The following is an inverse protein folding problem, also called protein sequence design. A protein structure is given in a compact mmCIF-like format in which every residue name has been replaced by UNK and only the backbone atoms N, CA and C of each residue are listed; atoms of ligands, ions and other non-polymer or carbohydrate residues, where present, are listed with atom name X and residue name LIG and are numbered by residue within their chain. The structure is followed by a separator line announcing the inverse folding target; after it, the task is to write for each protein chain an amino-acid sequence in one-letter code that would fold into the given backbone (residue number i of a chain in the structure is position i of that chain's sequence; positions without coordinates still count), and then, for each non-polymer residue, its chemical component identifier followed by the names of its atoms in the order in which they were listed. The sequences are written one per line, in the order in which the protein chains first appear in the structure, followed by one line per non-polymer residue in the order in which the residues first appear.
data_IF_886614107069
#
_entry.id   IF_886614107069
#
_cell.length_a   1.000
_cell.length_b   1.000
_cell.length_c   1.000
_cell.angle_alpha   90.00
_cell.angle_beta   90.00
_cell.angle_gamma   90.00
#
_symmetry.space_group_name_H-M   'P 1'
#
loop_
_entity.id
_entity.type
_entity.pdbx_description
1 polymer ?
#
# COMPACT_ATOMS: atom_id res chain seq x y z
N UNK A 1 4.63 -15.40 -3.63
CA UNK A 1 4.05 -15.34 -2.31
C UNK A 1 2.49 -15.29 -2.26
N UNK A 2 1.18 -15.51 -1.46
CA UNK A 2 0.08 -15.01 -1.59
C UNK A 2 -0.91 -15.46 -0.11
N UNK A 3 -2.04 -14.85 -0.36
CA UNK A 3 -2.86 -15.05 1.10
C UNK A 3 -3.56 -16.00 0.90
N UNK A 4 -3.25 -17.11 2.12
CA UNK A 4 -4.55 -18.32 2.14
C UNK A 4 -5.37 -17.85 2.43
N UNK A 5 -6.46 -18.55 1.55
CA UNK A 5 -8.12 -18.67 1.95
C UNK A 5 -8.72 -17.05 0.74
N UNK A 6 -7.74 -16.75 0.20
CA UNK A 6 -8.68 -15.19 -0.26
C UNK A 6 -7.90 -15.23 -1.84
N UNK A 7 -9.12 -15.13 -2.73
CA UNK A 7 -8.76 -15.01 -4.24
C UNK A 7 -8.44 -13.26 -4.75
N UNK A 8 -7.46 -13.51 -5.29
CA UNK A 8 -7.28 -12.12 -6.34
C UNK A 8 -8.34 -11.76 -7.41
N UNK A 9 -8.41 -10.27 -7.27
CA UNK A 9 -9.00 -9.89 -8.29
C UNK A 9 -8.05 -9.94 -9.48
N UNK A 10 -7.12 -9.02 -9.49
CA UNK A 10 -6.02 -9.34 -10.50
C UNK A 10 -4.93 -9.41 -9.87
N UNK A 11 -3.61 -10.25 -10.64
CA UNK A 11 -1.90 -10.62 -9.68
C UNK A 11 -1.14 -9.60 -10.58
N UNK A 12 -0.35 -8.88 -10.00
CA UNK A 12 0.67 -8.06 -10.54
C UNK A 12 1.90 -8.88 -11.42
N UNK A 13 2.07 -9.15 -12.31
CA UNK A 13 3.13 -9.82 -12.92
C UNK A 13 4.67 -8.99 -12.36
N UNK A 14 5.57 -9.73 -11.63
CA UNK A 14 6.55 -9.38 -10.77
C UNK A 14 7.41 -9.34 -11.66
N UNK A 15 7.51 -10.08 -13.10
CA UNK A 15 8.68 -9.63 -13.82
C UNK A 15 8.45 -8.37 -14.22
N UNK A 16 7.33 -7.91 -14.66
CA UNK A 16 6.68 -6.46 -15.21
C UNK A 16 7.33 -5.38 -14.38
N UNK A 17 6.74 -5.60 -13.20
CA UNK A 17 7.61 -4.95 -11.63
C UNK A 17 9.10 -4.51 -11.45
N UNK A 18 9.95 -5.85 -11.46
CA UNK A 18 11.62 -5.91 -11.78
C UNK A 18 12.01 -5.60 -12.91
N UNK A 19 11.01 -5.43 -14.01
CA UNK A 19 11.79 -4.58 -15.19
C UNK A 19 11.69 -3.72 -15.06
N UNK A 20 10.55 -3.19 -15.09
CA UNK A 20 9.80 -1.56 -15.21
C UNK A 20 10.75 -1.03 -14.07
N UNK A 21 11.20 -1.27 -12.60
CA UNK A 21 12.18 -0.52 -11.94
C UNK A 21 13.62 -0.55 -12.71
N UNK A 22 13.87 -1.79 -13.26
CA UNK A 22 14.80 -1.50 -13.66
C UNK A 22 15.13 -0.58 -15.28
N UNK A 23 14.11 -0.44 -15.79
CA UNK A 23 14.41 0.39 -16.72
C UNK A 23 13.81 1.98 -16.16
N UNK A 24 12.82 2.20 -15.73
CA UNK A 24 13.41 3.43 -14.85
C UNK A 24 14.75 4.01 -13.92
N UNK A 25 15.37 2.97 -13.11
CA UNK A 25 16.48 3.49 -12.62
C UNK A 25 17.59 3.33 -13.99
N UNK A 26 17.62 3.10 -14.93
CA UNK A 26 18.45 3.18 -16.75
C UNK A 26 17.85 4.48 -16.67
N UNK A 27 17.07 5.30 -16.66
CA UNK A 27 16.32 6.16 -17.67
C UNK A 27 16.95 7.45 -16.66
N UNK A 28 17.28 7.46 -15.38
CA UNK A 28 17.55 8.10 -14.13
C UNK A 28 18.69 8.10 -14.11
N UNK A 29 19.84 7.23 -14.54
CA UNK A 29 21.29 6.78 -14.56
C UNK A 29 21.25 6.57 -12.84
N UNK A 30 20.56 5.97 -12.38
CA UNK A 30 20.87 5.46 -10.84
C UNK A 30 22.02 4.44 -10.93
N UNK A 31 23.23 4.30 -10.39
CA UNK A 31 24.16 3.14 -9.98
C UNK A 31 23.80 1.85 -9.38
N UNK A 32 23.93 0.79 -9.71
CA UNK A 32 23.59 -0.79 -9.19
C UNK A 32 23.78 -0.50 -7.88
N UNK A 33 23.97 0.03 -7.21
CA UNK A 33 23.81 0.30 -5.73
C UNK A 33 23.52 1.29 -5.02
N UNK A 34 22.44 2.24 -5.81
CA UNK A 34 21.81 3.08 -5.01
C UNK A 34 20.82 2.81 -4.32
N UNK A 35 20.61 3.57 -2.78
CA UNK A 35 19.42 2.82 -2.19
C UNK A 35 18.31 3.29 -2.16
N UNK A 36 17.96 4.11 -3.98
CA UNK A 36 16.40 4.82 -4.09
C UNK A 36 16.50 3.39 -5.07
N UNK A 37 17.01 1.92 -5.03
CA UNK A 37 16.83 0.93 -6.07
C UNK A 37 15.56 -0.17 -4.93
N UNK A 38 14.96 0.42 -4.21
CA UNK A 38 14.14 -0.43 -2.92
C UNK A 38 12.72 -0.68 -3.11
N UNK A 39 12.50 -0.46 -4.01
CA UNK A 39 11.20 -1.02 -5.29
C UNK A 39 10.42 -0.23 -5.09
N UNK A 40 9.02 0.07 -5.98
CA UNK A 40 8.10 1.22 -6.08
C UNK A 40 6.92 1.22 -5.34
N UNK A 41 6.89 0.50 -4.60
CA UNK A 41 5.35 -0.04 -3.78
C UNK A 41 4.61 1.26 -3.37
N UNK A 42 5.32 2.36 -2.78
CA UNK A 42 4.62 3.59 -2.54
C UNK A 42 3.77 4.01 -3.70
N UNK A 43 4.60 4.34 -4.96
CA UNK A 43 4.06 5.16 -6.03
C UNK A 43 3.11 3.80 -6.53
N UNK A 44 2.95 2.57 -6.81
CA UNK A 44 2.24 2.12 -7.40
C UNK A 44 0.53 1.80 -6.13
N UNK A 45 0.88 1.76 -4.86
CA UNK A 45 -0.19 2.28 -4.26
C UNK A 45 -0.85 3.52 -4.66
N UNK A 46 -0.21 4.50 -4.11
CA UNK A 46 -0.47 5.95 -4.42
C UNK A 46 -1.67 6.19 -5.64
N UNK A 47 -0.91 5.40 -7.03
CA UNK A 47 -1.71 5.56 -8.30
C UNK A 47 -2.74 4.55 -8.22
N UNK A 48 -2.69 3.41 -7.67
CA UNK A 48 -4.19 2.37 -7.54
C UNK A 48 -5.12 3.40 -6.88
N UNK A 49 -4.94 4.02 -5.76
CA UNK A 49 -5.81 4.62 -4.60
C UNK A 49 -6.47 5.85 -5.30
N UNK A 50 -5.64 6.53 -6.12
CA UNK A 50 -5.59 7.64 -6.96
C UNK A 50 -6.71 7.17 -7.92
N UNK A 51 -6.51 6.33 -8.82
CA UNK A 51 -7.33 5.57 -9.93
C UNK A 51 -8.85 5.27 -9.37
N UNK A 52 -8.69 4.61 -8.03
CA UNK A 52 -9.92 3.94 -7.01
C UNK A 52 -10.90 5.19 -6.65
N UNK A 53 -10.64 6.39 -6.73
CA UNK A 53 -11.06 7.16 -6.07
C UNK A 53 -11.69 8.03 -7.19
N UNK A 54 -10.84 8.52 -8.27
CA UNK A 54 -11.15 9.62 -9.42
C UNK A 54 -12.42 8.74 -10.45
N UNK A 55 -11.58 6.99 -10.49
CA UNK A 55 -13.11 6.44 -11.47
C UNK A 55 -14.04 5.17 -10.10
N UNK A 56 -14.50 5.34 -9.55
CA UNK A 56 -15.71 5.16 -8.53
C UNK A 56 -15.97 3.73 -9.01
N UNK A 57 -16.65 3.88 -10.74
CA UNK A 57 -17.29 2.72 -11.45
C UNK A 57 -16.30 1.82 -12.40
N UNK A 58 -14.91 1.52 -11.98
CA UNK A 58 -14.15 0.68 -12.54
C UNK A 58 -14.06 -0.35 -11.64
N UNK A 59 -13.91 -1.74 -12.71
CA UNK A 59 -13.60 -2.61 -12.53
C UNK A 59 -12.05 -2.83 -12.10
N UNK A 60 -12.05 -4.43 -11.47
CA UNK A 60 -10.96 -4.87 -11.26
C UNK A 60 -9.47 -4.75 -12.50
N UNK A 61 -10.46 -5.17 -13.84
CA UNK A 61 -9.48 -5.05 -14.91
C UNK A 61 -9.38 -3.78 -15.21
N UNK A 62 -9.76 -3.14 -14.79
CA UNK A 62 -9.45 -1.37 -15.96
C UNK A 62 -8.47 -0.67 -14.74
N UNK A 63 -8.70 -1.03 -13.31
CA UNK A 63 -7.53 -0.30 -12.56
C UNK A 63 -6.22 -1.22 -12.49
N UNK A 64 -6.36 -2.89 -12.92
CA UNK A 64 -4.86 -3.55 -13.59
C UNK A 64 -4.31 -2.65 -14.98
N UNK A 65 -5.61 -2.30 -15.95
CA UNK A 65 -4.48 -1.70 -16.64
C UNK A 65 -3.98 -0.33 -16.66
N UNK A 66 -4.74 0.31 -16.05
CA UNK A 66 -4.21 1.59 -15.01
C UNK A 66 -2.87 1.52 -14.27
N UNK A 67 -2.29 0.24 -13.91
CA UNK A 67 -1.05 0.07 -13.20
C UNK A 67 -0.36 -0.63 -14.97
N UNK A 68 0.31 0.58 -15.85
CA UNK A 68 0.81 0.09 -16.62
C UNK A 68 1.82 1.30 -17.06
N UNK A 69 3.39 0.72 -17.72
CA UNK A 69 4.55 1.38 -18.00
C UNK A 69 4.32 2.94 -17.36
N UNK A 70 3.62 3.96 -17.90
CA UNK A 70 3.40 4.92 -17.16
C UNK A 70 3.24 5.57 -15.96
N UNK A 71 2.89 4.24 -15.06
CA UNK A 71 2.51 4.39 -14.05
C UNK A 71 3.48 3.84 -13.04
N UNK A 72 4.34 2.97 -13.93
CA UNK A 72 5.69 2.04 -12.69
C UNK A 72 6.56 3.57 -13.11
N UNK A 73 6.73 4.14 -13.69
CA UNK A 73 7.43 5.61 -14.08
C UNK A 73 6.89 6.56 -13.60
N UNK A 74 6.11 6.74 -13.17
CA UNK A 74 5.47 7.95 -11.96
C UNK A 74 5.62 7.48 -10.86
N UNK A 75 4.90 5.87 -11.06
CA UNK A 75 5.32 5.31 -9.33
C UNK A 75 6.99 5.14 -8.30
N UNK A 76 7.82 5.16 -9.78
CA UNK A 76 9.78 5.36 -9.40
C UNK A 76 9.88 6.37 -8.57
N UNK A 77 8.94 7.75 -9.71
CA UNK A 77 9.37 9.04 -8.92
C UNK A 77 8.74 9.23 -7.99
N UNK A 78 8.15 8.80 -7.76
CA UNK A 78 7.04 9.20 -6.27
C UNK A 78 7.34 8.16 -5.36
N UNK A 79 8.40 7.24 -5.30
CA UNK A 79 9.50 6.31 -4.15
C UNK A 79 10.82 7.22 -4.58
N UNK A 80 10.98 7.99 -5.44
CA UNK A 80 12.06 8.55 -5.31
C UNK A 80 11.84 9.81 -4.39
N UNK A 81 10.84 10.75 -4.49
CA UNK A 81 10.79 11.96 -3.71
C UNK A 81 10.83 11.58 -1.87
N UNK A 82 9.56 10.67 -1.86
CA UNK A 82 9.35 10.08 -0.74
C UNK A 82 11.14 9.34 0.65
N UNK A 83 11.80 9.06 -0.52
CA UNK A 83 13.01 7.92 0.13
C UNK A 83 14.31 9.27 0.35
N UNK A 84 14.32 10.78 -0.83
CA UNK A 84 15.00 11.71 -0.65
C UNK A 84 14.51 12.67 0.79
N UNK A 85 13.15 12.49 1.28
CA UNK A 85 12.99 13.21 2.40
C UNK A 85 13.14 12.81 3.98
N UNK A 86 13.28 10.98 3.96
CA UNK A 86 14.40 11.16 5.01
C UNK A 86 13.10 10.69 6.01
N UNK A 87 13.78 10.45 6.91
CA UNK A 87 12.81 10.17 8.60
C UNK A 87 12.76 11.54 9.05
N UNK A 88 11.89 12.08 9.44
CA UNK A 88 11.76 13.38 10.07
C UNK A 88 12.31 13.51 11.83
N UNK A 89 12.15 11.92 12.61
CA UNK A 89 11.55 11.38 13.68
C UNK A 89 10.26 12.20 14.51
N UNK A 90 10.11 12.02 15.06
CA UNK A 90 8.54 12.05 16.32
C UNK A 90 7.53 11.00 16.10
N UNK A 91 6.61 11.20 15.78
CA UNK A 91 5.47 10.50 15.82
C UNK A 91 4.80 9.88 13.98
N UNK A 92 4.65 8.89 14.32
CA UNK A 92 4.18 8.31 13.11
C UNK A 92 3.20 9.31 12.16
N UNK A 93 2.55 9.94 12.46
CA UNK A 93 1.61 10.62 12.06
C UNK A 93 2.58 12.08 11.34
N UNK A 94 3.59 12.86 11.97
CA UNK A 94 4.37 13.18 11.42
C UNK A 94 4.85 13.01 10.71
N UNK A 95 5.93 11.56 11.02
CA UNK A 95 6.05 10.48 9.58
C UNK A 95 5.73 10.89 8.25
N UNK A 96 4.56 10.18 8.21
CA UNK A 96 3.49 10.51 6.83
C UNK A 96 3.35 11.72 6.74
N UNK A 97 2.97 12.48 6.97
CA UNK A 97 2.33 14.27 6.70
C UNK A 97 3.99 14.34 5.84
N UNK A 98 5.44 14.17 6.52
CA UNK A 98 6.18 14.44 5.99
C UNK A 98 7.12 13.57 4.56
N UNK A 99 6.45 12.52 4.86
CA UNK A 99 7.56 11.22 3.64
C UNK A 99 6.47 11.62 2.36
N UNK A 100 4.81 11.59 2.71
CA UNK A 100 3.88 11.34 1.49
C UNK A 100 3.16 12.43 1.74
N UNK A 101 3.27 13.34 2.02
CA UNK A 101 2.41 14.69 2.00
C UNK A 101 2.52 15.57 0.46
N UNK A 102 3.97 15.54 0.17
CA UNK A 102 4.11 16.42 -1.09
C UNK A 102 3.72 15.04 -2.22
N UNK A 103 4.29 14.07 -2.17
CA UNK A 103 4.16 12.82 -3.18
C UNK A 103 2.43 12.79 -3.07
N UNK A 104 1.09 12.83 -2.52
CA UNK A 104 0.48 12.85 -2.64
C UNK A 104 -0.16 14.00 -3.21
N UNK A 105 0.23 15.31 -3.60
CA UNK A 105 -0.37 16.53 -3.88
C UNK A 105 -0.11 16.30 -5.62
N UNK A 106 0.59 15.44 -6.09
CA UNK A 106 0.91 15.32 -7.24
C UNK A 106 -0.18 14.39 -8.10
N UNK A 107 -1.09 14.06 -6.62
CA UNK A 107 -2.39 13.22 -7.49
C UNK A 107 -3.65 13.92 -7.08
N UNK A 108 -3.49 15.53 -6.67
CA UNK A 108 -4.77 15.84 -5.79
C UNK A 108 -5.20 15.55 -4.69
N UNK A 109 -3.97 14.79 -3.78
CA UNK A 109 -4.30 13.94 -2.66
C UNK A 109 -3.93 14.61 -1.62
N UNK A 110 -4.82 14.37 -0.49
CA UNK A 110 -3.75 14.91 0.73
C UNK A 110 -4.04 14.16 1.87
N UNK A 111 -3.19 13.87 2.90
CA UNK A 111 -3.49 12.99 4.74
C UNK A 111 -4.68 13.44 5.01
N UNK A 112 -5.73 12.98 5.49
CA UNK A 112 -6.66 13.48 5.90
C UNK A 112 -5.91 13.32 8.10
N UNK A 113 -6.74 14.73 8.33
CA UNK A 113 -6.51 15.09 9.61
C UNK A 113 -6.37 13.83 10.23
N UNK A 114 -5.19 13.47 11.24
CA UNK A 114 -5.74 12.34 12.61
C UNK A 114 -6.49 11.64 12.49
N UNK A 115 -6.07 10.78 10.80
CA UNK A 115 -6.02 10.00 10.74
C UNK A 115 -5.20 8.71 10.55
N UNK A 116 -4.32 8.76 11.00
CA UNK A 116 -3.02 7.45 11.37
C UNK A 116 -3.46 6.74 12.73
N UNK A 117 -3.01 5.54 12.15
CA UNK A 117 -3.25 4.54 13.25
C UNK A 117 -2.11 4.05 13.05
N UNK A 118 -1.88 3.17 13.82
CA UNK A 118 -0.29 2.36 13.94
C UNK A 118 -0.40 1.29 15.50
N UNK A 119 0.10 -0.04 14.84
CA UNK A 119 -0.03 -1.38 15.69
C UNK A 119 1.48 -1.48 15.49
N UNK A 120 1.63 -1.83 16.88
CA UNK A 120 2.72 -3.04 17.19
C UNK A 120 2.30 -4.42 16.65
N UNK A 121 3.49 -5.42 16.20
CA UNK A 121 3.04 -6.57 15.99
C UNK A 121 3.61 -7.56 16.77
N UNK A 122 3.00 -7.72 18.16
CA UNK A 122 2.85 -8.19 19.01
C UNK A 122 2.82 -10.74 18.86
N UNK A 123 1.95 -10.30 18.05
CA UNK A 123 1.65 -11.53 17.31
C UNK A 123 0.49 -10.79 16.03
N UNK A 124 0.32 -11.89 15.04
CA UNK A 124 -0.11 -11.27 13.74
C UNK A 124 -1.77 -11.59 13.83
N UNK A 125 -2.69 -12.37 14.82
CA UNK A 125 -3.92 -12.56 15.69
C UNK A 125 -4.43 -10.82 15.70
N UNK A 126 -3.44 -10.75 17.06
CA UNK A 126 -3.76 -9.59 17.46
C UNK A 126 -3.53 -7.84 16.97
N UNK A 127 -2.60 -8.10 16.25
CA UNK A 127 -2.04 -7.09 14.99
C UNK A 127 -3.19 -6.87 13.98
N UNK A 128 -3.65 -7.77 13.58
CA UNK A 128 -5.36 -7.90 12.68
C UNK A 128 -6.09 -7.35 12.86
N UNK A 129 -6.40 -7.69 14.30
CA UNK A 129 -7.72 -7.37 14.59
C UNK A 129 -7.70 -6.10 16.00
N UNK A 130 -6.51 -5.72 15.95
CA UNK A 130 -6.43 -4.28 16.20
C UNK A 130 -6.84 -3.06 14.66
N UNK A 131 -5.77 -3.57 13.98
CA UNK A 131 -6.27 -2.62 12.61
C UNK A 131 -7.50 -3.05 12.07
N UNK A 132 -8.03 -3.71 11.73
CA UNK A 132 -9.14 -4.45 10.52
C UNK A 132 -10.34 -3.27 11.02
N UNK A 133 -10.84 -2.68 12.43
CA UNK A 133 -11.57 -1.33 12.50
C UNK A 133 -11.29 -0.37 12.15
N UNK A 134 -10.07 -0.36 11.54
CA UNK A 134 -9.89 1.34 11.66
C UNK A 134 -9.72 1.45 9.68
N UNK A 135 -9.74 0.52 9.07
CA UNK A 135 -9.54 0.17 7.83
C UNK A 135 -10.96 -0.02 6.82
N UNK A 136 -12.16 -0.65 7.58
CA UNK A 136 -13.04 -1.27 7.08
C UNK A 136 -14.53 -0.01 7.16
N UNK A 137 -14.06 1.44 7.16
CA UNK A 137 -15.24 2.46 7.45
C UNK A 137 -15.92 2.76 6.53
N UNK A 138 -16.38 3.06 6.79
CA UNK A 138 -17.35 3.74 5.31
C UNK A 138 -16.88 4.57 4.56
N UNK A 139 -16.68 3.96 2.90
CA UNK A 139 -16.16 5.17 1.63
C UNK A 139 -14.86 5.93 1.93
N UNK A 140 -13.83 5.05 2.58
CA UNK A 140 -11.98 5.08 3.17
C UNK A 140 -11.06 5.25 1.99
N UNK A 141 -10.35 5.61 2.48
CA UNK A 141 -9.14 5.61 1.48
C UNK A 141 -8.17 5.67 2.31
N UNK A 142 -6.99 4.61 1.94
CA UNK A 142 -5.97 3.88 3.18
C UNK A 142 -4.77 3.87 2.22
N UNK A 143 -3.63 4.64 2.78
CA UNK A 143 -2.30 3.67 2.69
C UNK A 143 -1.68 2.72 3.91
N UNK A 144 -1.74 2.20 3.88
CA UNK A 144 -0.75 1.51 4.90
C UNK A 144 0.35 1.19 4.44
N UNK A 145 1.31 1.23 5.47
CA UNK A 145 2.61 0.63 5.69
C UNK A 145 3.17 -0.55 6.81
N UNK A 146 3.67 -1.11 6.39
CA UNK A 146 4.27 -2.70 7.51
C UNK A 146 5.61 -2.60 7.38
N UNK A 147 6.03 -2.54 8.49
CA UNK A 147 7.84 -3.09 8.73
C UNK A 147 7.67 -4.27 8.88
N UNK A 148 8.75 -4.44 8.20
CA UNK A 148 9.52 -6.25 7.72
C UNK A 148 10.76 -6.05 8.78
N UNK A 149 11.01 -7.35 9.34
CA UNK A 149 12.46 -7.89 9.68
C UNK A 149 13.22 -8.13 8.55
N UNK A 150 14.14 -7.96 8.35
CA UNK A 150 15.09 -8.30 7.40
C UNK A 150 16.62 -9.18 8.02
N UNK A 151 17.48 -9.72 7.35
CA UNK A 151 18.59 -10.21 7.96
C UNK A 151 19.63 -9.10 8.11
N UNK A 152 19.59 -8.23 7.13
CA UNK A 152 20.20 -6.68 7.71
C UNK A 152 19.43 -5.47 7.90
N UNK A 153 19.06 -5.73 8.70
CA UNK A 153 17.81 -4.72 9.39
C UNK A 153 16.43 -4.54 9.48
N UNK A 154 15.53 -4.04 8.69
CA UNK A 154 14.13 -3.37 7.97
C UNK A 154 13.97 -3.49 6.97
N UNK A 155 12.69 -3.67 6.60
CA UNK A 155 12.15 -2.81 4.96
C UNK A 155 10.73 -2.62 5.35
N UNK A 156 10.42 -1.35 4.41
CA UNK A 156 9.26 -1.11 4.61
C UNK A 156 8.64 -1.51 2.97
N UNK A 157 6.96 -1.72 3.49
CA UNK A 157 6.18 -1.88 2.32
C UNK A 157 5.11 -1.34 2.63
N UNK A 158 5.01 -0.67 0.89
CA UNK A 158 3.17 0.27 1.08
C UNK A 158 2.28 -0.47 0.13
N UNK A 159 1.14 -0.30 0.64
CA UNK A 159 -0.01 -1.07 -0.07
C UNK A 159 -1.40 -0.08 0.26
N UNK A 160 -2.25 0.06 -0.52
CA UNK A 160 -3.59 0.89 -0.74
C UNK A 160 -4.63 0.37 -0.40
N UNK A 161 -5.50 0.42 0.30
CA UNK A 161 -7.25 0.11 0.29
C UNK A 161 -8.15 1.16 0.18
N UNK A 162 -8.87 0.50 -0.45
CA UNK A 162 -10.58 1.35 -0.41
C UNK A 162 -12.07 0.31 -0.08
N UNK A 163 -12.48 1.05 1.20
CA UNK A 163 -13.50 0.17 1.94
C UNK A 163 -14.79 0.87 1.06
N UNK A 164 -15.25 0.00 0.58
CA UNK A 164 -17.06 0.76 -0.22
C UNK A 164 -17.70 0.52 0.79
N UNK A 165 -18.86 1.79 0.25
CA UNK A 165 -20.37 1.97 0.78
C UNK A 165 -21.37 0.88 0.46
N UNK A 166 -21.11 -0.09 0.16
CA UNK A 166 -22.03 -1.31 -0.23
C UNK A 166 -23.61 -0.48 -1.18
N UNK A 167 -24.35 -0.99 -1.67
CA UNK A 167 -25.89 -0.69 -1.73
C UNK A 167 -26.55 -0.26 -0.84
N UNK A 168 -27.22 0.85 0.07
CA UNK A 168 -27.88 1.08 1.06
C UNK A 168 -27.35 -0.12 2.24
N UNK A 169 -25.50 0.00 2.57
CA UNK A 169 -25.46 -0.34 3.10
C UNK A 169 -25.18 -2.23 3.60
N UNK A 170 -25.44 -2.88 2.61
CA UNK A 170 -25.44 -4.00 2.25
C UNK A 170 -23.96 -4.52 1.28
N UNK A 171 -23.67 -5.28 1.23
CA UNK A 171 -22.45 -6.07 0.64
C UNK A 171 -21.41 -5.28 0.32
N UNK A 172 -20.61 -4.51 1.89
CA UNK A 172 -19.68 -3.91 2.11
C UNK A 172 -18.54 -4.69 1.60
N UNK A 173 -16.88 -4.18 0.73
CA UNK A 173 -16.23 -4.99 0.75
C UNK A 173 -15.09 -3.60 0.52
N UNK A 174 -13.97 -4.54 1.47
CA UNK A 174 -12.75 -4.32 1.33
C UNK A 174 -12.08 -4.18 -0.01
N UNK A 175 -11.48 -3.11 -0.72
CA UNK A 175 -10.78 -3.75 -2.07
C UNK A 175 -9.14 -3.45 -1.26
N UNK A 176 -8.35 -4.04 -1.48
CA UNK A 176 -6.94 -4.41 -0.76
C UNK A 176 -5.90 -4.00 -2.31
N UNK A 177 -5.07 -3.34 -2.42
CA UNK A 177 -3.77 -3.66 -3.18
C UNK A 177 -2.83 -3.82 -2.56
N UNK A 178 -1.89 -5.34 -3.05
CA UNK A 178 -0.63 -4.91 -2.63
C UNK A 178 0.36 -5.32 -4.12
N UNK A 179 1.18 -4.26 -4.19
CA UNK A 179 2.25 -4.29 -5.49
C UNK A 179 3.15 -5.71 -5.61
N UNK A 180 3.11 -6.17 -4.62
CA UNK A 180 4.12 -7.57 -4.52
C UNK A 180 2.54 -8.86 -5.10
N UNK A 181 1.83 -8.62 -4.61
CA UNK A 181 0.37 -9.73 -4.38
C UNK A 181 -0.47 -9.30 -5.59
N UNK A 182 -0.68 -8.30 -5.83
CA UNK A 182 -2.30 -7.77 -6.69
C UNK A 182 -3.09 -7.31 -5.65
N UNK A 183 -4.68 -7.06 -6.73
CA UNK A 183 -6.01 -6.84 -5.77
C UNK A 183 -6.78 -7.52 -5.19
N UNK A 184 -7.15 -7.80 -3.89
CA UNK A 184 -8.15 -8.13 -3.44
C UNK A 184 -9.25 -7.61 -2.93
N UNK A 185 -10.50 -8.84 -3.48
CA UNK A 185 -11.71 -8.11 -2.92
C UNK A 185 -12.32 -8.71 -1.87
N UNK A 186 -12.50 -8.05 -0.54
CA UNK A 186 -12.30 -9.10 1.07
C UNK A 186 -14.04 -8.40 1.59
N UNK A 187 -15.10 -9.53 1.97
CA UNK A 187 -15.97 -9.17 2.87
C UNK A 187 -15.18 -8.08 4.32
N UNK A 188 -16.48 -7.18 4.39
CA UNK A 188 -16.08 -6.37 5.67
C UNK A 188 -15.75 -7.21 6.72
N UNK A 189 -16.87 -7.81 6.79
CA UNK A 189 -16.88 -9.08 7.90
C UNK A 189 -15.64 -9.58 8.29
N UNK A 190 -14.78 -10.03 6.89
CA UNK A 190 -13.57 -11.04 6.77
C UNK A 190 -12.39 -10.13 6.69
N UNK A 191 -12.09 -8.83 7.24
CA UNK A 191 -11.62 -8.08 7.00
C UNK A 191 -9.99 -8.45 8.01
N UNK A 192 -10.44 -8.37 9.14
CA UNK A 192 -9.48 -8.92 10.15
C UNK A 192 -9.01 -10.70 9.76
N UNK A 193 -9.81 -11.27 9.24
CA UNK A 193 -9.15 -12.85 8.99
C UNK A 193 -8.06 -12.28 7.96
N UNK A 194 -8.14 -11.50 7.09
CA UNK A 194 -7.92 -11.07 5.27
C UNK A 194 -6.46 -10.09 5.85
N UNK A 195 -6.51 -9.83 7.16
CA UNK A 195 -5.25 -9.05 7.26
C UNK A 195 -4.20 -9.41 8.14
N UNK A 196 -4.72 -10.97 8.87
CA UNK A 196 -3.57 -11.52 9.27
C UNK A 196 -3.26 -12.57 8.48
N UNK A 197 -4.25 -13.42 7.57
CA UNK A 197 -3.59 -13.94 6.63
C UNK A 197 -2.14 -13.54 5.82
N UNK A 198 -2.95 -12.04 5.37
CA UNK A 198 -1.76 -11.14 4.29
C UNK A 198 -0.35 -10.65 5.60
N UNK A 199 -0.66 -10.57 7.00
CA UNK A 199 0.70 -10.09 7.43
C UNK A 199 1.39 -11.68 7.60
N UNK A 200 0.85 -13.06 7.80
CA UNK A 200 1.64 -14.67 8.28
C UNK A 200 2.28 -14.55 6.73
N UNK A 201 1.34 -14.14 5.47
CA UNK A 201 2.05 -14.53 3.71
C UNK A 201 3.77 -14.14 4.03
N UNK A 202 3.78 -12.32 4.49
CA UNK A 202 4.80 -11.50 5.30
C UNK A 202 5.56 -12.43 6.08
N UNK A 203 4.99 -12.54 6.86
CA UNK A 203 6.00 -13.17 8.34
C UNK A 203 6.69 -14.48 7.46
N UNK A 204 6.03 -15.52 6.84
CA UNK A 204 6.65 -16.77 6.30
C UNK A 204 8.03 -16.04 4.84
N UNK A 205 7.73 -14.87 4.66
CA UNK A 205 8.85 -14.62 3.57
C UNK A 205 9.99 -14.11 4.00
N UNK A 206 9.59 -12.94 5.17
CA UNK A 206 10.80 -12.24 6.01
C UNK A 206 10.88 -12.54 7.37
N UNK A 207 11.93 -12.36 8.25
CA UNK A 207 12.39 -12.61 9.63
C UNK A 207 11.05 -12.56 10.89
N UNK A 208 9.80 -11.78 10.24
CA UNK A 208 8.80 -11.33 11.30
C UNK A 208 8.36 -9.90 10.20
N UNK A 209 6.97 -9.79 11.00
CA UNK A 209 6.52 -8.49 10.77
C UNK A 209 6.92 -7.95 12.13
N UNK A 210 7.03 -6.90 11.87
CA UNK A 210 7.72 -5.61 13.10
C UNK A 210 6.17 -4.78 13.43
N UNK A 211 5.46 -4.11 12.64
CA UNK A 211 4.54 -2.95 12.97
C UNK A 211 3.82 -3.05 11.80
N UNK A 212 2.21 -2.39 11.98
CA UNK A 212 1.49 -2.08 10.66
C UNK A 212 0.68 -0.67 10.95
N UNK A 213 1.17 0.56 10.10
CA UNK A 213 0.32 1.19 10.44
C UNK A 213 -0.75 1.78 8.61
N UNK A 214 -1.39 3.04 9.22
CA UNK A 214 -2.04 3.38 8.03
C UNK A 214 -2.44 4.91 8.08
N UNK A 215 -2.83 5.47 7.18
CA UNK A 215 -3.67 7.03 7.15
C UNK A 215 -4.47 7.06 5.78
N UNK A 216 -5.69 7.66 6.32
CA UNK A 216 -6.38 7.98 5.08
C UNK A 216 -5.89 8.69 4.16
N UNK A 217 -6.80 9.05 3.14
CA UNK A 217 -6.45 10.05 2.02
C UNK A 217 -7.73 10.55 1.43
N UNK A 218 -7.38 11.72 0.76
CA UNK A 218 -9.24 12.50 0.63
C UNK A 218 -8.08 13.72 -0.32
N UNK A 219 -9.23 13.96 -1.33
CA UNK A 219 -9.21 14.82 -2.01
C UNK A 219 -8.73 16.46 -1.03
N UNK A 220 -8.14 16.83 -1.81
CA UNK A 220 -7.37 18.36 -1.30
C UNK A 220 -7.14 19.20 -2.49
#
# INVERSE_FOLDING_TARGET
MEVEGYKKTFAMDQGVILSNDQNFQAMYGAPLTDPKRSGICTGLSMIWLARTMTFPDDNAKKREAALNEAAFIWGGRTQDQHLALGDPGGSMDSFFHHAYGEPLRAYSLVISPKSTVEVDVSTLAGAAANFAPHVKDKGTYRLWNIGLKTAGGSAGHMVASYASGGKMGFFRHLYFFDPNLGEYKIDTGDTAKFVEAWLKAYDNTFLGVLWLASFEVEYG
#
